data_IF_493494695055
#
_entry.id   IF_493494695055
#
_cell.length_a   1.000
_cell.length_b   1.000
_cell.length_c   1.000
_cell.angle_alpha   90.00
_cell.angle_beta   90.00
_cell.angle_gamma   90.00
#
_symmetry.space_group_name_H-M   'P 1'
#
loop_
_entity.id
_entity.type
_entity.pdbx_description
1 polymer ?
#
# COMPACT_ATOMS: atom_id res chain seq x y z
N UNK A 1 13.69 -18.34 -92.09
CA UNK A 1 13.50 -19.59 -91.60
C UNK A 1 13.12 -19.85 -90.54
N UNK A 2 11.43 -19.82 -89.97
CA UNK A 2 11.36 -21.29 -90.02
C UNK A 2 11.61 -21.95 -88.24
N UNK A 3 10.22 -21.99 -87.52
CA UNK A 3 9.52 -22.63 -86.56
C UNK A 3 10.45 -23.28 -85.65
N UNK A 4 10.30 -23.29 -84.88
CA UNK A 4 8.52 -24.02 -83.90
C UNK A 4 8.63 -23.49 -82.27
N UNK A 5 7.35 -23.04 -81.85
CA UNK A 5 5.97 -23.80 -81.43
C UNK A 5 5.64 -23.96 -80.37
N UNK A 6 5.24 -23.24 -79.61
CA UNK A 6 4.37 -23.50 -78.37
C UNK A 6 3.85 -24.52 -77.34
N UNK A 7 3.14 -24.50 -76.14
CA UNK A 7 2.24 -23.34 -75.67
C UNK A 7 1.96 -23.19 -74.39
N UNK A 8 0.88 -22.37 -74.01
CA UNK A 8 0.61 -22.40 -72.64
C UNK A 8 -0.52 -23.34 -72.25
N UNK A 9 -0.71 -23.80 -71.41
CA UNK A 9 -1.74 -23.87 -70.34
C UNK A 9 -1.34 -23.80 -68.40
N UNK A 10 -2.19 -24.36 -67.25
CA UNK A 10 -3.62 -23.29 -67.47
C UNK A 10 -3.95 -23.19 -66.26
N UNK A 11 -5.25 -22.52 -65.81
CA UNK A 11 -5.61 -21.67 -64.60
C UNK A 11 -5.49 -22.75 -63.63
N UNK A 12 -5.25 -22.76 -62.00
CA UNK A 12 -5.32 -23.41 -61.18
C UNK A 12 -6.42 -22.90 -60.03
N UNK A 13 -7.66 -23.01 -60.33
CA UNK A 13 -8.83 -22.64 -59.26
C UNK A 13 -9.07 -24.33 -59.19
N UNK A 14 -8.88 -24.07 -57.54
CA UNK A 14 -9.37 -25.52 -56.86
C UNK A 14 -8.40 -26.63 -56.52
N UNK A 15 -7.65 -26.68 -55.47
CA UNK A 15 -7.23 -27.39 -54.77
C UNK A 15 -6.37 -27.16 -53.03
N UNK A 16 -6.40 -25.83 -52.68
CA UNK A 16 -5.68 -25.54 -51.46
C UNK A 16 -6.87 -25.20 -50.34
N UNK A 17 -8.62 -25.53 -50.88
CA UNK A 17 -9.47 -25.66 -49.95
C UNK A 17 -10.30 -27.43 -48.94
N UNK A 18 -10.12 -28.13 -50.29
CA UNK A 18 -10.38 -29.77 -49.38
C UNK A 18 -8.81 -30.18 -48.37
N UNK A 19 -7.85 -29.38 -48.49
CA UNK A 19 -6.40 -30.48 -47.65
C UNK A 19 -7.14 -30.01 -46.19
N UNK A 20 -7.68 -28.84 -45.46
CA UNK A 20 -7.99 -28.16 -44.33
C UNK A 20 -9.20 -28.88 -44.13
N UNK A 21 -10.11 -29.40 -44.83
CA UNK A 21 -11.28 -29.63 -44.30
C UNK A 21 -11.12 -31.42 -43.89
N UNK A 22 -10.34 -32.07 -44.36
CA UNK A 22 -9.44 -33.23 -44.09
C UNK A 22 -8.63 -33.23 -42.76
N UNK A 23 -8.06 -32.46 -42.46
CA UNK A 23 -7.29 -32.31 -41.32
C UNK A 23 -8.50 -31.86 -40.11
N UNK A 24 -9.27 -31.33 -39.66
CA UNK A 24 -10.28 -30.77 -38.68
C UNK A 24 -10.99 -32.16 -38.83
N UNK A 25 -11.63 -32.53 -39.61
CA UNK A 25 -12.60 -34.06 -39.68
C UNK A 25 -12.06 -35.14 -38.76
N UNK A 26 -10.27 -35.34 -38.83
CA UNK A 26 -9.39 -36.59 -38.10
C UNK A 26 -9.19 -35.93 -36.37
N UNK A 27 -9.23 -34.76 -36.21
CA UNK A 27 -9.36 -34.41 -34.97
C UNK A 27 -10.23 -34.09 -33.78
N UNK A 28 -11.31 -34.35 -34.72
CA UNK A 28 -12.52 -34.45 -33.98
C UNK A 28 -13.09 -35.37 -33.40
N UNK A 29 -12.43 -36.98 -34.18
CA UNK A 29 -13.26 -38.13 -33.57
C UNK A 29 -11.97 -38.93 -32.77
N UNK A 30 -11.43 -38.40 -32.06
CA UNK A 30 -10.35 -39.65 -31.02
C UNK A 30 -10.23 -38.40 -29.26
N UNK A 31 -11.27 -37.34 -28.73
CA UNK A 31 -11.52 -37.26 -28.09
C UNK A 31 -12.28 -37.39 -26.80
N UNK A 32 -11.78 -38.43 -26.18
CA UNK A 32 -12.70 -39.53 -24.99
C UNK A 32 -13.22 -38.52 -23.86
N UNK A 33 -14.15 -39.02 -23.56
CA UNK A 33 -15.30 -37.78 -22.74
C UNK A 33 -14.86 -37.30 -21.23
N UNK A 34 -13.45 -37.99 -20.85
CA UNK A 34 -12.75 -37.05 -19.55
C UNK A 34 -11.94 -36.12 -19.78
N UNK A 35 -11.62 -35.45 -21.53
CA UNK A 35 -10.94 -34.68 -21.58
C UNK A 35 -11.94 -33.29 -21.94
N UNK A 36 -13.53 -33.21 -22.19
CA UNK A 36 -14.04 -32.49 -22.10
C UNK A 36 -14.63 -31.94 -21.10
N UNK A 37 -14.31 -32.69 -19.82
CA UNK A 37 -14.99 -32.12 -18.48
C UNK A 37 -13.22 -31.72 -18.01
N UNK A 38 -12.38 -31.71 -17.81
CA UNK A 38 -11.07 -30.70 -17.71
C UNK A 38 -11.18 -29.46 -18.49
N UNK A 39 -11.48 -29.73 -19.74
CA UNK A 39 -11.83 -27.82 -20.71
C UNK A 39 -12.72 -27.70 -20.05
N UNK A 40 -13.69 -27.59 -19.48
CA UNK A 40 -14.65 -27.03 -19.12
C UNK A 40 -14.82 -26.51 -17.71
N UNK A 41 -13.52 -27.32 -16.80
CA UNK A 41 -12.88 -26.80 -15.09
C UNK A 41 -12.44 -25.40 -15.49
N UNK A 42 -11.53 -25.85 -16.57
CA UNK A 42 -10.14 -24.43 -16.71
C UNK A 42 -10.70 -23.27 -17.34
N UNK A 43 -12.00 -23.58 -18.25
CA UNK A 43 -12.65 -22.58 -18.68
C UNK A 43 -13.71 -21.65 -17.35
N UNK A 44 -14.00 -22.31 -16.09
CA UNK A 44 -14.75 -21.65 -15.10
C UNK A 44 -13.85 -21.20 -14.44
N UNK A 45 -12.61 -21.77 -14.07
CA UNK A 45 -11.39 -21.29 -13.04
C UNK A 45 -11.04 -19.72 -13.88
N UNK A 46 -10.86 -19.48 -14.89
CA UNK A 46 -10.51 -18.85 -15.76
C UNK A 46 -11.62 -17.06 -16.02
N UNK A 47 -12.94 -17.96 -16.06
CA UNK A 47 -13.79 -16.62 -15.87
C UNK A 47 -14.62 -16.01 -14.24
N UNK A 48 -13.57 -17.17 -13.43
CA UNK A 48 -13.30 -16.03 -11.78
C UNK A 48 -12.06 -15.66 -11.49
N UNK A 49 -11.49 -15.57 -12.49
CA UNK A 49 -10.19 -14.83 -12.08
C UNK A 49 -10.19 -12.76 -13.04
N UNK A 50 -11.55 -12.97 -13.67
CA UNK A 50 -11.14 -11.88 -14.41
C UNK A 50 -12.20 -10.70 -14.08
N UNK A 51 -12.73 -11.14 -12.72
CA UNK A 51 -13.76 -10.65 -11.95
C UNK A 51 -13.49 -9.56 -10.99
N UNK A 52 -11.97 -10.26 -10.40
CA UNK A 52 -11.15 -9.37 -9.80
C UNK A 52 -10.44 -7.89 -9.79
N UNK A 53 -10.34 -7.54 -11.39
CA UNK A 53 -9.76 -6.37 -11.91
C UNK A 53 -10.29 -5.47 -12.35
N UNK A 54 -11.95 -4.98 -11.84
CA UNK A 54 -12.16 -4.01 -12.30
C UNK A 54 -12.96 -3.43 -11.13
N UNK A 55 -12.09 -2.26 -11.17
CA UNK A 55 -11.92 -0.99 -10.25
C UNK A 55 -10.56 -0.29 -9.62
N UNK A 56 -10.07 0.09 -10.99
CA UNK A 56 -9.18 1.23 -10.45
C UNK A 56 -9.48 2.40 -11.59
N UNK A 57 -9.61 3.66 -11.06
CA UNK A 57 -9.66 4.73 -11.80
C UNK A 57 -8.56 4.92 -12.36
N UNK A 58 -8.36 5.68 -13.79
CA UNK A 58 -7.29 5.58 -14.40
C UNK A 58 -6.02 7.14 -13.61
N UNK A 59 -5.28 6.87 -13.77
CA UNK A 59 -4.29 8.16 -13.59
C UNK A 59 -4.50 8.67 -14.71
N UNK A 60 -5.08 9.98 -14.57
CA UNK A 60 -4.58 10.84 -15.89
C UNK A 60 -3.55 11.46 -15.49
N UNK A 61 -2.53 11.34 -15.82
CA UNK A 61 -0.72 12.20 -16.30
C UNK A 61 -1.73 13.72 -16.31
N UNK A 62 -1.81 14.66 -15.50
CA UNK A 62 -1.74 15.92 -15.60
C UNK A 62 0.11 16.28 -15.69
N UNK A 63 0.40 16.78 -16.83
CA UNK A 63 1.67 17.44 -17.24
C UNK A 63 1.13 19.24 -16.39
N UNK A 64 1.88 19.31 -15.13
CA UNK A 64 2.30 20.94 -15.43
C UNK A 64 3.39 21.29 -15.59
N UNK A 65 2.83 22.77 -15.91
CA UNK A 65 3.92 23.60 -16.38
C UNK A 65 4.79 24.32 -14.99
N UNK A 66 5.95 23.87 -15.50
CA UNK A 66 6.71 24.93 -14.62
C UNK A 66 6.67 26.34 -14.63
N UNK A 67 6.57 27.18 -12.91
CA UNK A 67 7.41 28.11 -13.11
C UNK A 67 6.48 28.92 -12.12
N UNK A 68 7.39 29.44 -11.00
CA UNK A 68 7.30 31.04 -9.71
C UNK A 68 7.71 29.88 -8.88
N UNK A 69 8.36 29.70 -7.68
CA UNK A 69 8.95 30.74 -7.06
C UNK A 69 8.16 30.66 -5.51
N UNK A 70 8.48 30.53 -4.13
CA UNK A 70 9.85 30.75 -3.94
C UNK A 70 8.69 31.64 -2.84
N UNK A 71 9.18 30.97 -1.29
CA UNK A 71 9.36 32.05 0.21
C UNK A 71 8.99 31.00 1.28
N UNK A 72 9.78 30.86 2.14
CA UNK A 72 10.07 30.68 3.85
C UNK A 72 9.75 29.08 4.49
N UNK A 73 11.19 28.53 4.36
CA UNK A 73 11.85 28.08 5.16
C UNK A 73 12.20 28.81 6.55
N UNK A 74 11.56 28.54 7.74
CA UNK A 74 12.29 29.17 8.75
C UNK A 74 12.29 27.66 10.18
N UNK A 75 13.11 27.15 10.33
CA UNK A 75 13.84 27.28 11.63
C UNK A 75 15.20 28.27 11.83
N UNK A 76 14.73 28.23 13.28
CA UNK A 76 16.69 28.22 13.83
C UNK A 76 17.26 27.54 13.99
N UNK A 77 17.90 27.22 13.89
CA UNK A 77 19.55 26.12 14.81
C UNK A 77 20.23 27.64 14.91
N UNK A 78 19.86 27.04 16.39
CA UNK A 78 20.97 27.96 17.49
C UNK A 78 22.16 27.60 17.82
N UNK A 79 23.60 27.48 16.73
CA UNK A 79 24.57 27.31 17.33
C UNK A 79 24.89 28.64 18.00
N UNK A 80 25.41 28.52 19.54
CA UNK A 80 25.92 29.72 20.15
C UNK A 80 26.97 28.80 20.95
N UNK A 81 28.09 29.00 20.26
CA UNK A 81 29.47 28.49 21.14
C UNK A 81 30.02 29.72 22.16
N UNK A 82 29.99 28.75 23.33
CA UNK A 82 30.67 29.62 24.49
C UNK A 82 31.99 29.21 25.17
N UNK A 83 32.53 30.21 25.32
CA UNK A 83 34.38 29.46 26.02
C UNK A 83 34.21 29.00 26.81
N UNK A 84 35.59 27.86 27.25
CA UNK A 84 36.20 27.57 28.00
C UNK A 84 36.71 28.20 29.13
N UNK A 85 36.25 28.23 30.50
CA UNK A 85 36.89 29.06 31.54
C UNK A 85 37.76 27.94 32.32
N UNK A 86 38.69 27.57 32.69
CA UNK A 86 39.37 27.22 33.36
C UNK A 86 38.81 27.55 34.97
N UNK A 87 38.89 26.67 35.93
CA UNK A 87 38.74 26.75 37.49
C UNK A 87 39.63 25.69 38.19
N UNK A 88 39.89 26.12 39.36
CA UNK A 88 41.29 25.32 39.97
C UNK A 88 40.76 23.96 40.53
N UNK A 89 42.29 23.17 41.31
CA UNK A 89 41.84 22.00 41.79
C UNK A 89 41.52 22.31 43.25
N UNK A 90 40.39 21.94 43.89
CA UNK A 90 40.14 21.20 45.34
C UNK A 90 40.63 20.52 46.03
N UNK A 91 41.77 20.30 46.82
CA UNK A 91 41.23 19.60 47.85
C UNK A 91 41.00 18.32 48.34
N UNK A 92 41.17 16.81 47.83
CA UNK A 92 40.96 16.12 48.70
C UNK A 92 40.68 16.23 50.39
N UNK A 93 38.99 16.06 50.99
CA UNK A 93 38.98 15.55 52.19
C UNK A 93 38.20 14.47 52.41
N UNK A 94 38.57 13.52 53.13
CA UNK A 94 37.91 12.09 52.97
C UNK A 94 36.28 12.02 53.60
N UNK A 95 35.79 11.71 51.97
CA UNK A 95 34.58 10.92 52.38
C UNK A 95 34.35 10.00 52.84
N UNK A 96 33.22 9.91 53.90
CA UNK A 96 33.26 8.84 54.66
C UNK A 96 31.60 8.39 53.97
N UNK A 97 32.24 7.09 53.01
CA UNK A 97 31.37 6.19 52.66
C UNK A 97 30.86 5.49 53.21
N UNK A 98 29.42 5.65 53.56
CA UNK A 98 28.75 3.88 54.12
C UNK A 98 28.51 2.41 53.46
N UNK A 99 29.34 2.66 52.30
CA UNK A 99 29.19 1.41 51.13
C UNK A 99 30.81 0.91 51.59
N UNK A 100 31.41 1.13 52.54
CA UNK A 100 32.66 -0.15 52.59
C UNK A 100 31.96 -1.88 52.19
N UNK A 101 32.04 -2.33 51.74
CA UNK A 101 32.24 -3.90 50.87
C UNK A 101 32.44 -4.69 51.83
N UNK A 102 32.71 -4.92 53.19
CA UNK A 102 33.02 -5.74 53.89
C UNK A 102 32.46 -7.38 53.43
N UNK A 103 33.14 -8.35 52.68
CA UNK A 103 32.87 -10.06 52.29
C UNK A 103 32.21 -10.37 53.87
N UNK A 104 31.32 -10.86 53.90
CA UNK A 104 31.51 -11.84 55.50
C UNK A 104 31.71 -13.14 54.66
N UNK A 105 32.98 -13.75 55.34
CA UNK A 105 33.23 -15.10 55.14
C UNK A 105 33.60 -15.56 56.24
N UNK A 106 32.98 -16.97 56.31
CA UNK A 106 32.78 -18.22 57.55
C UNK A 106 33.73 -19.26 56.32
N UNK A 107 34.58 -20.26 57.24
CA UNK A 107 35.20 -21.38 56.88
C UNK A 107 34.46 -22.49 58.32
N UNK A 108 34.57 -23.80 58.00
CA UNK A 108 34.42 -24.60 58.46
C UNK A 108 35.44 -25.63 57.85
N UNK A 109 36.60 -26.56 58.52
CA UNK A 109 37.19 -28.29 58.35
C UNK A 109 36.28 -28.83 58.85
N UNK A 110 36.23 -30.26 57.99
CA UNK A 110 35.14 -31.18 58.54
C UNK A 110 35.82 -32.41 57.69
N UNK A 111 37.01 -33.15 58.62
CA UNK A 111 38.24 -34.57 57.65
C UNK A 111 39.03 -33.78 56.93
N UNK A 112 38.86 -34.43 55.81
CA UNK A 112 39.72 -33.73 54.87
C UNK A 112 38.86 -32.70 53.95
N UNK A 113 37.84 -32.33 54.15
CA UNK A 113 37.14 -31.41 53.58
C UNK A 113 37.38 -30.00 54.25
N UNK A 114 37.43 -28.91 53.50
CA UNK A 114 36.92 -27.42 53.93
C UNK A 114 36.27 -26.63 52.99
N UNK A 115 35.06 -26.37 53.77
CA UNK A 115 33.93 -25.58 53.75
C UNK A 115 33.96 -24.01 53.46
N UNK A 116 33.88 -23.18 53.31
CA UNK A 116 34.07 -22.15 52.83
C UNK A 116 32.41 -21.13 52.15
N UNK A 117 31.75 -20.46 53.02
CA UNK A 117 30.81 -19.79 52.40
C UNK A 117 30.58 -18.01 52.85
N UNK A 118 30.85 -17.82 51.39
CA UNK A 118 31.17 -16.35 51.14
C UNK A 118 29.53 -15.40 50.93
N UNK A 119 29.65 -13.99 51.70
CA UNK A 119 28.52 -13.13 50.88
C UNK A 119 29.04 -12.01 50.50
N UNK A 120 28.46 -11.76 49.60
CA UNK A 120 29.25 -10.63 48.73
C UNK A 120 28.66 -8.88 49.73
N UNK A 121 27.39 -9.20 50.62
CA UNK A 121 27.47 -7.78 51.62
C UNK A 121 27.04 -8.15 52.85
N UNK A 122 27.89 -8.00 54.12
CA UNK A 122 26.71 -7.60 55.31
C UNK A 122 25.88 -7.14 55.22
N UNK A 123 25.04 -5.89 54.63
CA UNK A 123 24.20 -5.10 54.98
C UNK A 123 23.33 -4.76 53.27
N UNK A 124 21.96 -4.88 53.31
CA UNK A 124 21.45 -5.07 51.52
C UNK A 124 19.99 -4.42 52.00
N UNK A 125 19.22 -3.94 51.12
CA UNK A 125 18.11 -3.08 51.04
C UNK A 125 16.79 -4.51 50.88
N UNK A 126 15.62 -3.98 51.14
CA UNK A 126 14.61 -4.96 51.34
C UNK A 126 14.62 -4.98 49.49
N UNK A 127 14.39 -6.37 49.14
CA UNK A 127 14.60 -6.86 47.49
C UNK A 127 15.41 -6.30 46.90
N UNK A 128 17.02 -6.01 47.66
CA UNK A 128 18.07 -6.01 46.79
C UNK A 128 18.98 -7.43 47.01
N UNK A 129 18.91 -7.96 46.23
CA UNK A 129 20.22 -9.57 45.59
C UNK A 129 21.12 -9.57 46.18
N UNK A 130 21.16 -10.33 46.79
CA UNK A 130 23.07 -10.86 47.80
C UNK A 130 23.11 -12.05 47.01
N UNK A 131 24.47 -12.34 46.67
CA UNK A 131 25.38 -13.23 46.40
C UNK A 131 26.01 -13.99 47.82
N UNK A 132 25.80 -15.54 47.61
CA UNK A 132 26.53 -16.61 48.28
C UNK A 132 27.30 -17.01 47.65
N UNK A 133 28.11 -17.34 47.77
CA UNK A 133 29.45 -18.19 47.38
C UNK A 133 29.80 -19.64 48.29
N UNK A 134 29.22 -20.52 48.03
CA UNK A 134 29.88 -22.13 48.92
C UNK A 134 30.96 -22.38 47.70
N UNK A 135 31.89 -22.29 48.68
CA UNK A 135 33.17 -23.54 48.40
C UNK A 135 33.64 -24.33 49.06
N UNK A 136 33.66 -25.30 48.63
CA UNK A 136 34.10 -26.94 49.16
C UNK A 136 35.50 -27.31 48.09
N UNK A 137 36.39 -26.88 48.90
CA UNK A 137 37.83 -27.58 48.70
C UNK A 137 38.01 -29.05 49.26
N UNK A 138 38.22 -30.11 48.70
CA UNK A 138 38.70 -31.81 49.09
C UNK A 138 39.70 -32.10 48.29
N UNK A 139 40.70 -33.41 48.96
CA UNK A 139 41.90 -33.62 48.09
C UNK A 139 41.54 -34.87 47.15
N UNK A 140 42.49 -34.60 46.76
CA UNK A 140 42.45 -35.92 45.03
C UNK A 140 41.51 -37.05 46.07
N UNK A 141 40.72 -37.66 45.28
CA UNK A 141 39.73 -38.90 46.05
C UNK A 141 39.18 -38.89 47.02
N UNK A 142 39.15 -37.53 47.03
CA UNK A 142 37.67 -37.18 47.92
C UNK A 142 36.27 -36.92 47.03
N UNK A 143 35.49 -37.84 47.01
CA UNK A 143 33.94 -37.34 46.21
C UNK A 143 32.94 -36.43 46.70
N UNK A 144 32.91 -35.19 46.91
CA UNK A 144 31.88 -34.39 47.19
C UNK A 144 30.34 -34.16 46.45
N UNK A 145 29.43 -34.47 46.83
CA UNK A 145 27.91 -33.95 46.60
C UNK A 145 27.50 -32.75 47.04
N UNK A 146 27.46 -31.85 46.44
CA UNK A 146 26.50 -30.82 46.71
C UNK A 146 25.19 -31.12 46.95
N UNK A 147 24.20 -30.18 47.68
CA UNK A 147 22.56 -30.21 48.24
C UNK A 147 22.20 -30.12 46.78
N UNK A 148 20.64 -30.57 46.91
CA UNK A 148 20.10 -29.97 45.64
C UNK A 148 19.53 -28.30 45.85
N UNK A 149 18.83 -27.89 44.82
CA UNK A 149 18.86 -26.46 44.53
C UNK A 149 17.80 -26.23 45.17
N UNK A 150 17.20 -25.55 46.58
CA UNK A 150 16.16 -25.63 47.20
C UNK A 150 15.33 -24.24 46.79
N UNK A 151 14.11 -23.82 46.53
CA UNK A 151 13.58 -22.70 46.38
C UNK A 151 13.76 -21.20 47.36
N UNK A 152 13.79 -21.74 48.58
CA UNK A 152 13.76 -21.12 49.62
C UNK A 152 15.21 -21.25 50.43
N UNK A 153 16.40 -20.52 51.27
CA UNK A 153 17.14 -20.94 52.24
C UNK A 153 16.86 -19.73 53.22
N UNK A 154 16.05 -20.72 54.38
CA UNK A 154 15.69 -20.07 55.15
C UNK A 154 14.42 -18.36 54.93
N UNK A 155 14.80 -17.58 55.48
CA UNK A 155 14.02 -16.15 55.44
C UNK A 155 13.97 -15.83 53.92
N UNK A 156 15.41 -15.97 53.00
CA UNK A 156 15.73 -15.80 51.75
C UNK A 156 14.91 -16.62 50.19
N UNK A 157 14.63 -15.95 49.44
CA UNK A 157 14.23 -16.65 48.29
C UNK A 157 15.21 -16.94 47.35
N UNK A 158 15.31 -17.63 46.76
CA UNK A 158 16.75 -18.03 45.37
C UNK A 158 16.05 -18.37 44.59
N UNK A 159 16.57 -16.93 43.54
CA UNK A 159 16.52 -16.23 42.86
C UNK A 159 17.02 -17.18 41.33
N UNK A 160 18.28 -17.23 41.52
CA UNK A 160 19.22 -17.93 40.28
C UNK A 160 20.81 -19.05 41.62
N UNK A 161 20.48 -20.07 41.24
CA UNK A 161 22.17 -21.02 41.30
C UNK A 161 22.87 -21.38 40.27
N UNK A 162 24.10 -20.97 40.25
CA UNK A 162 25.15 -21.36 39.51
C UNK A 162 26.22 -22.00 39.26
N UNK A 163 26.81 -23.41 39.37
CA UNK A 163 27.70 -24.22 39.92
C UNK A 163 28.87 -24.35 38.94
N UNK A 164 29.80 -24.48 39.50
CA UNK A 164 31.86 -24.46 38.74
C UNK A 164 31.95 -25.88 39.68
N UNK A 165 31.40 -26.75 39.28
CA UNK A 165 32.42 -28.13 40.01
C UNK A 165 33.62 -28.37 39.79
N UNK A 166 34.17 -28.97 40.13
CA UNK A 166 35.42 -30.20 39.94
C UNK A 166 36.30 -29.46 39.61
N UNK A 167 36.71 -28.41 39.58
CA UNK A 167 37.95 -27.51 39.06
C UNK A 167 38.81 -27.90 39.93
N UNK A 168 40.00 -27.96 39.25
CA UNK A 168 41.43 -28.17 40.02
C UNK A 168 42.01 -27.21 40.37
N UNK A 169 42.70 -27.60 41.58
CA UNK A 169 43.58 -26.50 42.68
C UNK A 169 44.81 -26.98 42.98
N UNK A 170 45.58 -26.16 43.22
CA UNK A 170 47.35 -26.62 44.14
C UNK A 170 46.93 -27.91 45.19
N UNK A 171 46.23 -28.13 45.80
CA UNK A 171 45.74 -28.83 46.60
C UNK A 171 44.79 -30.01 46.76
N UNK A 172 44.04 -29.94 45.13
CA UNK A 172 43.01 -30.68 45.08
C UNK A 172 41.75 -30.78 44.42
N UNK A 173 40.59 -30.52 44.30
CA UNK A 173 39.58 -30.59 43.78
C UNK A 173 38.72 -29.10 44.12
N UNK A 174 37.76 -28.24 43.41
CA UNK A 174 37.46 -27.27 44.35
C UNK A 174 35.80 -27.40 43.96
N UNK A 175 34.88 -27.51 44.50
CA UNK A 175 33.86 -27.25 44.11
C UNK A 175 33.11 -25.71 44.33
N UNK A 176 32.46 -25.01 43.12
CA UNK A 176 31.78 -23.43 43.87
C UNK A 176 30.47 -23.79 43.22
N UNK A 177 29.72 -23.07 44.05
CA UNK A 177 28.09 -22.80 44.39
C UNK A 177 27.83 -21.44 44.65
N UNK A 178 27.47 -20.93 43.64
CA UNK A 178 26.78 -19.33 43.77
C UNK A 178 25.17 -19.32 44.30
N UNK A 179 24.64 -18.80 44.84
CA UNK A 179 23.19 -18.85 44.98
C UNK A 179 23.47 -16.83 45.24
N UNK A 180 21.92 -17.15 44.40
CA UNK A 180 21.25 -15.12 44.20
C UNK A 180 20.07 -15.54 45.22
N UNK A 181 20.33 -14.46 46.41
CA UNK A 181 19.24 -14.76 47.28
C UNK A 181 18.60 -13.23 47.31
N UNK A 182 17.06 -13.39 47.79
CA UNK A 182 16.73 -11.99 47.97
C UNK A 182 15.60 -12.38 49.23
N UNK A 183 15.52 -10.99 50.40
CA UNK A 183 14.74 -11.21 51.06
C UNK A 183 13.93 -10.02 51.18
N UNK A 184 12.60 -10.26 51.76
CA UNK A 184 11.47 -9.20 52.03
C UNK A 184 11.30 -8.75 52.78
N UNK A 185 11.50 -9.20 53.89
CA UNK A 185 11.64 -8.72 55.57
C UNK A 185 12.82 -8.21 56.10
N UNK A 186 12.74 -6.98 56.70
CA UNK A 186 13.64 -6.26 56.57
C UNK A 186 14.66 -6.27 58.45
N UNK A 187 15.50 -6.44 58.75
CA UNK A 187 15.79 -6.57 60.22
C UNK A 187 17.22 -7.68 59.99
N UNK A 188 17.02 -8.01 61.29
CA UNK A 188 18.74 -9.18 61.35
C UNK A 188 18.34 -10.57 60.46
N UNK A 189 18.54 -10.94 59.22
CA UNK A 189 18.31 -12.41 59.23
C UNK A 189 19.30 -12.76 59.00
N UNK A 190 19.10 -14.45 59.25
CA UNK A 190 20.20 -15.15 59.23
C UNK A 190 19.90 -16.27 57.98
N UNK A 191 20.93 -16.68 57.35
CA UNK A 191 21.44 -17.66 56.36
C UNK A 191 21.52 -19.01 56.88
N UNK A 192 20.62 -19.96 56.91
CA UNK A 192 20.97 -21.34 57.24
C UNK A 192 22.15 -22.16 57.19
N UNK A 193 22.87 -22.45 57.85
CA UNK A 193 23.61 -24.09 57.25
C UNK A 193 23.21 -24.76 56.40
N UNK A 194 24.23 -24.91 55.32
CA UNK A 194 23.94 -25.64 53.64
C UNK A 194 24.67 -27.38 54.17
N UNK A 195 24.12 -28.23 54.40
CA UNK A 195 24.56 -29.45 54.42
C UNK A 195 24.82 -30.40 53.25
N UNK A 196 26.88 -30.26 53.47
CA UNK A 196 27.47 -30.86 52.54
C UNK A 196 27.79 -32.06 52.54
N UNK A 197 27.67 -33.53 51.50
CA UNK A 197 27.81 -34.78 51.98
C UNK A 197 29.44 -34.97 51.33
N UNK A 198 29.89 -35.70 51.16
CA UNK A 198 31.11 -35.91 51.27
C UNK A 198 31.60 -37.58 51.46
N UNK A 199 32.07 -38.53 50.47
CA UNK A 199 32.92 -39.51 50.53
C UNK A 199 34.09 -39.51 50.43
N UNK A 200 34.71 -39.98 51.80
CA UNK A 200 36.31 -40.49 51.42
C UNK A 200 36.32 -41.78 51.49
N UNK A 201 37.37 -41.94 49.97
CA UNK A 201 37.64 -43.54 49.56
C UNK A 201 39.58 -43.80 49.57
N UNK A 202 39.81 -42.80 50.36
CA UNK A 202 41.10 -42.70 51.19
C UNK A 202 41.10 -43.89 52.51
N UNK A 203 40.09 -43.84 52.92
CA UNK A 203 40.05 -45.03 54.28
C UNK A 203 39.44 -45.90 53.93
N UNK A 204 39.65 -47.20 54.32
CA UNK A 204 38.99 -48.10 54.66
C UNK A 204 38.49 -49.05 56.12
N UNK A 205 37.47 -48.68 56.04
CA UNK A 205 36.13 -49.03 55.09
C UNK A 205 36.02 -47.37 54.76
N UNK A 206 35.28 -47.08 53.38
CA UNK A 206 34.96 -45.48 52.65
C UNK A 206 33.89 -44.70 54.02
N UNK A 207 34.48 -43.68 54.34
CA UNK A 207 33.51 -42.65 55.02
C UNK A 207 32.69 -41.87 54.48
N UNK A 208 31.53 -41.86 54.82
CA UNK A 208 30.73 -40.49 54.53
C UNK A 208 30.57 -39.70 55.23
N UNK A 209 30.32 -38.64 55.77
CA UNK A 209 30.17 -37.76 56.50
C UNK A 209 29.34 -36.73 55.87
N UNK A 210 28.60 -35.47 56.50
CA UNK A 210 27.65 -35.16 56.54
C UNK A 210 28.34 -33.62 57.27
N UNK A 211 29.16 -32.19 56.28
CA UNK A 211 29.25 -31.36 56.90
C UNK A 211 28.59 -30.26 56.36
N UNK A 212 28.19 -29.77 57.52
CA UNK A 212 27.27 -28.38 57.56
C UNK A 212 28.11 -27.13 57.67
N UNK A 213 27.78 -25.82 56.86
CA UNK A 213 28.49 -24.96 56.63
C UNK A 213 28.03 -23.73 58.23
N UNK A 214 28.99 -23.11 58.36
CA UNK A 214 28.81 -22.21 59.37
C UNK A 214 27.20 -21.38 58.48
N UNK A 215 27.10 -20.25 59.69
CA UNK A 215 25.64 -19.64 59.23
C UNK A 215 26.24 -18.67 59.26
N UNK A 216 25.36 -17.45 58.34
CA UNK A 216 25.80 -15.89 58.50
C UNK A 216 24.53 -15.01 58.45
N UNK A 217 24.65 -14.04 59.63
CA UNK A 217 24.09 -12.88 59.42
C UNK A 217 24.08 -11.89 58.70
N UNK A 218 22.75 -11.22 57.46
CA UNK A 218 23.03 -10.74 56.61
C UNK A 218 22.25 -9.31 57.27
N UNK A 219 22.14 -8.29 57.75
CA UNK A 219 21.53 -7.51 57.83
C UNK A 219 20.73 -6.77 56.90
N UNK A 220 18.84 -6.91 57.11
CA UNK A 220 18.15 -6.25 55.90
C UNK A 220 17.53 -4.72 55.91
N UNK A 221 18.42 -3.52 55.68
CA UNK A 221 17.75 -2.17 55.65
C UNK A 221 16.19 -2.05 55.00
N UNK A 222 15.36 -1.47 55.93
CA UNK A 222 14.22 -1.34 55.42
C UNK A 222 14.68 -0.13 54.17
N UNK A 223 13.97 0.41 53.33
CA UNK A 223 13.97 1.48 52.66
C UNK A 223 12.95 2.59 53.25
N UNK A 224 11.87 2.13 54.40
CA UNK A 224 11.66 3.21 55.02
C UNK A 224 12.39 4.05 55.49
N UNK A 225 13.18 5.39 55.71
CA UNK A 225 13.73 6.33 56.07
C UNK A 225 13.65 6.31 57.18
N UNK A 226 14.22 5.90 58.47
CA UNK A 226 13.34 6.58 60.02
C UNK A 226 12.49 5.53 60.08
N UNK A 227 12.37 5.35 61.86
CA UNK A 227 11.67 4.77 62.81
C UNK A 227 10.21 5.97 62.61
N UNK A 228 9.19 5.58 61.75
CA UNK A 228 7.97 6.65 61.74
C UNK A 228 7.73 6.79 63.36
N UNK A 229 8.38 8.24 63.86
CA UNK A 229 7.49 8.58 64.99
C UNK A 229 5.80 8.72 65.03
N UNK A 230 5.16 7.92 65.47
CA UNK A 230 3.64 7.74 65.40
C UNK A 230 2.95 8.94 65.52
N UNK A 231 3.80 9.99 66.55
CA UNK A 231 3.27 11.62 66.78
C UNK A 231 3.50 12.58 65.70
N UNK A 232 4.65 12.35 64.86
CA UNK A 232 5.38 13.00 63.81
C UNK A 232 4.09 12.99 62.65
N UNK A 233 3.29 13.78 62.27
CA UNK A 233 2.44 13.41 61.36
C UNK A 233 3.41 14.56 60.32
N UNK A 234 3.54 14.11 58.77
CA UNK A 234 4.30 14.83 58.10
C UNK A 234 3.24 15.87 57.28
N UNK A 235 3.37 16.53 56.62
CA UNK A 235 2.54 17.54 56.39
C UNK A 235 2.33 16.96 55.28
N UNK A 236 1.06 17.14 54.23
CA UNK A 236 0.43 16.30 53.29
C UNK A 236 1.04 17.21 52.42
N UNK A 237 1.16 16.49 51.52
CA UNK A 237 2.15 16.66 49.89
C UNK A 237 1.25 17.52 49.44
N UNK A 238 1.47 18.74 48.27
CA UNK A 238 0.98 19.55 47.99
C UNK A 238 0.26 18.85 46.20
N UNK A 239 -0.93 19.35 46.41
CA UNK A 239 -1.69 18.79 45.12
C UNK A 239 -0.52 19.20 43.79
N UNK A 240 -0.63 17.79 43.31
CA UNK A 240 0.16 17.96 41.61
C UNK A 240 -0.73 18.45 41.28
N UNK A 241 -0.36 19.23 40.19
CA UNK A 241 -1.31 20.05 39.33
C UNK A 241 -1.01 19.56 38.08
N UNK A 242 -1.45 18.24 37.28
CA UNK A 242 -1.94 17.91 36.19
C UNK A 242 -1.77 18.76 35.17
N UNK A 243 -0.99 18.60 33.70
CA UNK A 243 -1.21 19.64 32.69
C UNK A 243 -2.75 19.20 32.29
N UNK A 244 -3.28 20.77 32.68
CA UNK A 244 -4.74 20.79 32.22
C UNK A 244 -4.09 19.94 30.40
N UNK A 245 -5.17 19.33 29.56
CA UNK A 245 -4.95 18.26 28.44
C UNK A 245 -5.74 19.24 27.69
N UNK A 246 -5.47 19.99 26.10
CA UNK A 246 -5.77 21.09 25.80
C UNK A 246 -7.41 20.36 25.49
N UNK A 247 -8.71 21.49 25.33
CA UNK A 247 -9.65 21.15 24.80
C UNK A 247 -9.46 20.28 23.53
N UNK A 248 -10.27 19.45 23.43
CA UNK A 248 -10.38 18.53 21.91
C UNK A 248 -10.96 19.82 21.01
N UNK A 249 -9.63 20.06 20.03
CA UNK A 249 -10.14 20.54 19.39
C UNK A 249 -10.77 19.98 17.87
N UNK A 250 -11.98 20.61 17.85
CA UNK A 250 -12.82 19.88 16.70
C UNK A 250 -12.95 20.74 15.32
N UNK A 251 -11.77 21.33 15.52
CA UNK A 251 -11.62 22.37 13.95
C UNK A 251 -11.43 20.95 12.67
N UNK A 252 -10.62 19.86 12.90
CA UNK A 252 -10.50 19.17 12.04
C UNK A 252 -11.94 18.91 10.88
N UNK A 253 -13.17 18.61 11.60
CA UNK A 253 -14.60 18.77 11.53
C UNK A 253 -15.10 19.55 10.55
N UNK A 254 -14.39 20.97 10.88
CA UNK A 254 -15.11 22.19 10.12
C UNK A 254 -14.15 21.91 8.86
N UNK A 255 -12.83 21.93 8.95
CA UNK A 255 -12.17 21.82 7.58
C UNK A 255 -12.33 20.43 6.43
N UNK A 256 -12.55 19.32 7.31
CA UNK A 256 -13.01 18.58 6.69
C UNK A 256 -14.65 18.49 6.09
N UNK A 257 -15.44 19.36 6.51
CA UNK A 257 -16.49 19.33 6.01
C UNK A 257 -16.56 20.73 4.84
N UNK A 258 -15.98 21.57 5.12
CA UNK A 258 -15.26 22.74 4.23
C UNK A 258 -14.68 22.15 2.69
N UNK A 259 -13.59 21.01 2.83
CA UNK A 259 -13.14 20.74 2.07
C UNK A 259 -14.44 19.46 1.24
N UNK A 260 -15.10 19.00 1.50
CA UNK A 260 -15.86 18.07 1.18
C UNK A 260 -17.09 18.72 0.32
N UNK A 261 -17.46 20.24 1.08
CA UNK A 261 -18.36 21.08 -0.16
C UNK A 261 -18.12 21.88 -0.86
N UNK A 262 -16.03 22.04 -1.09
CA UNK A 262 -15.47 22.39 -2.43
C UNK A 262 -15.65 21.02 -3.34
N UNK A 263 -15.14 20.25 -3.10
CA UNK A 263 -15.31 18.98 -3.71
C UNK A 263 -16.69 18.38 -4.33
N UNK A 264 -17.61 18.41 -3.87
CA UNK A 264 -18.72 18.41 -4.23
C UNK A 264 -19.41 19.42 -5.15
N UNK A 265 -18.94 20.82 -5.29
CA UNK A 265 -19.46 21.54 -5.80
C UNK A 265 -18.64 21.69 -7.04
N UNK A 266 -17.66 21.15 -7.04
CA UNK A 266 -16.14 20.84 -7.87
C UNK A 266 -16.48 19.55 -9.10
N UNK A 267 -17.32 18.82 -8.43
CA UNK A 267 -17.91 17.98 -8.97
C UNK A 267 -18.86 18.33 -9.51
N UNK A 268 -20.13 18.52 -9.20
CA UNK A 268 -21.40 19.25 -9.91
C UNK A 268 -21.18 20.23 -10.92
N UNK A 269 -20.32 21.58 -10.68
CA UNK A 269 -19.64 22.03 -11.86
C UNK A 269 -18.97 21.43 -13.21
N UNK A 270 -18.56 20.39 -12.65
CA UNK A 270 -17.62 19.45 -14.04
C UNK A 270 -18.71 19.00 -14.58
N UNK A 271 -19.98 18.19 -13.47
CA UNK A 271 -20.98 17.15 -14.43
C UNK A 271 -21.69 17.97 -15.20
N UNK A 272 -22.17 19.46 -14.68
CA UNK A 272 -23.18 19.77 -15.30
C UNK A 272 -22.35 21.33 -16.41
N UNK A 273 -21.13 21.38 -16.51
CA UNK A 273 -20.50 22.07 -17.59
C UNK A 273 -20.91 21.12 -18.89
N UNK A 274 -21.39 21.52 -19.96
CA UNK A 274 -21.92 21.31 -20.89
C UNK A 274 -20.83 21.07 -21.86
N UNK A 275 -20.57 19.72 -22.17
CA UNK A 275 -19.25 19.27 -22.63
C UNK A 275 -19.72 20.60 -24.00
N UNK A 276 -19.03 21.42 -24.45
CA UNK A 276 -19.06 22.64 -25.65
C UNK A 276 -18.85 22.03 -26.28
N UNK A 277 -19.68 21.14 -27.24
CA UNK A 277 -18.91 20.22 -28.68
C UNK A 277 -19.21 21.90 -29.74
N UNK A 278 -18.37 22.49 -30.03
CA UNK A 278 -17.95 23.59 -30.74
C UNK A 278 -19.78 23.51 -31.42
N UNK A 279 -20.60 24.18 -31.00
CA UNK A 279 -22.09 24.57 -31.63
C UNK A 279 -22.25 24.64 -33.84
N UNK A 280 -21.10 24.28 -34.47
CA UNK A 280 -20.76 24.45 -35.56
C UNK A 280 -21.52 22.68 -36.63
N UNK A 281 -23.01 22.98 -37.14
CA UNK A 281 -23.17 22.46 -37.63
C UNK A 281 -22.45 21.20 -38.52
N UNK A 282 -22.32 19.79 -38.06
CA UNK A 282 -21.32 18.85 -38.52
C UNK A 282 -21.04 19.40 -39.93
N UNK A 283 -21.62 19.66 -40.84
CA UNK A 283 -21.46 20.08 -42.59
C UNK A 283 -20.43 21.59 -42.61
N UNK A 284 -20.92 22.12 -41.66
CA UNK A 284 -20.17 23.76 -41.61
C UNK A 284 -18.86 23.35 -40.82
N UNK A 285 -18.46 22.36 -40.01
CA UNK A 285 -17.40 22.26 -38.96
C UNK A 285 -16.04 21.47 -40.11
N UNK A 286 -16.84 20.55 -41.26
CA UNK A 286 -16.14 19.61 -41.71
C UNK A 286 -15.86 20.40 -42.94
N UNK A 287 -16.32 21.62 -43.58
CA UNK A 287 -15.63 22.60 -44.15
C UNK A 287 -14.82 23.11 -43.93
N UNK A 288 -14.69 23.93 -43.03
CA UNK A 288 -13.88 24.62 -42.21
C UNK A 288 -12.71 23.84 -42.59
N UNK A 289 -12.72 22.58 -41.71
CA UNK A 289 -11.50 22.08 -41.45
C UNK A 289 -11.01 21.51 -42.32
N UNK A 290 -11.72 21.25 -44.14
CA UNK A 290 -11.22 21.13 -45.36
C UNK A 290 -10.50 22.39 -45.75
N UNK A 291 -11.24 23.19 -45.63
CA UNK A 291 -10.58 24.56 -46.01
C UNK A 291 -9.23 24.59 -45.16
N UNK A 292 -8.80 24.64 -43.55
CA UNK A 292 -7.61 24.60 -43.26
C UNK A 292 -6.90 23.57 -43.94
N UNK A 293 -6.91 22.46 -44.45
CA UNK A 293 -6.57 21.04 -44.60
C UNK A 293 -5.86 21.75 -45.95
N UNK A 294 -6.73 22.52 -46.72
CA UNK A 294 -6.38 22.48 -48.17
C UNK A 294 -5.04 23.74 -47.98
N UNK A 295 -5.06 25.02 -46.88
CA UNK A 295 -4.46 25.80 -47.02
C UNK A 295 -2.99 25.38 -46.08
N UNK A 296 -3.41 24.16 -45.83
CA UNK A 296 -1.86 23.01 -45.32
C UNK A 296 -0.97 23.00 -45.94
N UNK A 297 0.28 23.71 -46.14
CA UNK A 297 1.50 23.24 -46.99
C UNK A 297 1.89 21.91 -47.01
N UNK A 298 0.93 20.86 -46.68
CA UNK A 298 1.79 19.31 -46.22
C UNK A 298 1.71 18.49 -47.60
N UNK A 299 0.83 18.63 -48.93
CA UNK A 299 1.42 17.88 -49.56
C UNK A 299 2.95 18.93 -50.33
N UNK A 300 2.94 20.10 -50.64
CA UNK A 300 3.98 20.69 -50.89
C UNK A 300 5.48 20.88 -50.21
N UNK A 301 5.34 20.33 -49.22
CA UNK A 301 6.07 20.05 -47.60
C UNK A 301 6.74 18.46 -48.24
N UNK A 302 5.60 17.52 -49.06
CA UNK A 302 5.99 15.84 -49.11
C UNK A 302 5.20 15.39 -47.70
N UNK A 303 4.79 16.00 -46.96
CA UNK A 303 3.78 14.92 -46.20
C UNK A 303 2.36 14.67 -46.74
N UNK A 304 2.76 14.08 -47.45
CA UNK A 304 1.27 13.39 -48.41
C UNK A 304 0.34 12.00 -47.70
N UNK A 305 0.83 11.60 -46.85
CA UNK A 305 0.36 10.81 -46.23
C UNK A 305 0.00 11.17 -44.88
N UNK A 306 0.32 12.04 -44.34
CA UNK A 306 -0.38 13.34 -43.56
C UNK A 306 -1.20 13.63 -43.62
N UNK A 307 -1.20 14.42 -44.82
CA UNK A 307 -2.39 15.31 -45.66
C UNK A 307 -3.63 13.63 -45.84
N UNK A 308 -3.20 13.24 -46.29
CA UNK A 308 -4.83 11.66 -45.95
C UNK A 308 -4.96 11.34 -45.57
N UNK A 309 -4.33 10.67 -44.00
CA UNK A 309 -4.59 10.76 -42.78
C UNK A 309 -5.41 11.56 -42.20
N UNK A 310 -5.43 13.24 -42.53
CA UNK A 310 -6.37 13.92 -41.90
C UNK A 310 -7.25 14.78 -42.80
N UNK A 311 -7.30 13.96 -44.19
CA UNK A 311 -8.04 14.21 -44.84
C UNK A 311 -9.53 13.21 -44.67
N UNK A 312 -9.39 12.06 -44.32
CA UNK A 312 -9.89 10.89 -43.79
C UNK A 312 -10.69 11.12 -42.58
N UNK A 313 -10.03 11.43 -41.84
CA UNK A 313 -10.15 12.21 -40.29
C UNK A 313 -11.38 12.51 -40.27
N UNK A 314 -11.39 14.23 -40.98
CA UNK A 314 -12.26 15.05 -41.32
C UNK A 314 -13.80 14.32 -41.89
N UNK A 315 -13.42 13.59 -43.07
CA UNK A 315 -14.61 12.74 -43.25
C UNK A 315 -15.17 12.07 -42.75
N UNK A 316 -14.40 10.75 -42.20
CA UNK A 316 -14.94 10.32 -40.70
C UNK A 316 -15.98 11.01 -39.75
N UNK A 317 -15.22 11.50 -39.17
CA UNK A 317 -15.82 12.74 -38.17
C UNK A 317 -17.04 13.54 -38.48
N UNK A 318 -17.10 13.71 -39.84
CA UNK A 318 -18.38 14.80 -40.37
C UNK A 318 -19.51 13.42 -40.44
N UNK A 319 -18.84 12.32 -40.64
CA UNK A 319 -20.37 11.10 -40.78
C UNK A 319 -20.51 10.38 -39.26
N UNK A 320 -19.69 10.60 -38.21
CA UNK A 320 -19.68 10.30 -37.20
C UNK A 320 -21.16 11.00 -36.30
N UNK A 321 -20.57 12.72 -36.81
CA UNK A 321 -21.04 13.27 -36.14
C UNK A 321 -22.49 13.63 -36.58
N UNK A 322 -23.03 13.53 -38.33
CA UNK A 322 -24.29 13.71 -39.06
C UNK A 322 -25.08 12.24 -38.67
N UNK A 323 -24.43 11.18 -38.57
CA UNK A 323 -25.10 9.83 -39.25
C UNK A 323 -25.35 8.97 -37.41
N UNK A 324 -24.27 9.27 -36.52
CA UNK A 324 -24.11 9.10 -35.17
C UNK A 324 -23.23 7.43 -35.20
N UNK A 325 -22.29 7.39 -36.15
CA UNK A 325 -21.66 6.08 -36.55
C UNK A 325 -20.19 6.24 -36.34
N UNK A 326 -19.59 5.23 -35.17
CA UNK A 326 -18.82 5.44 -34.31
C UNK A 326 -17.35 5.55 -35.06
N UNK A 327 -16.55 6.32 -36.01
CA UNK A 327 -16.19 6.23 -37.06
C UNK A 327 -14.37 6.14 -36.83
N UNK A 328 -14.60 6.56 -35.40
CA UNK A 328 -13.38 6.83 -35.04
C UNK A 328 -12.20 5.25 -34.04
N UNK A 329 -13.45 4.54 -33.53
CA UNK A 329 -13.12 3.10 -33.46
C UNK A 329 -13.91 2.08 -34.29
N UNK A 330 -13.66 2.01 -35.30
CA UNK A 330 -13.70 1.11 -36.62
C UNK A 330 -12.71 1.25 -37.33
N UNK A 331 -12.61 -0.03 -37.89
CA UNK A 331 -11.65 0.02 -39.22
C UNK A 331 -12.59 0.63 -40.44
N UNK A 332 -11.61 0.40 -41.68
CA UNK A 332 -11.90 0.95 -42.95
C UNK A 332 -13.50 0.05 -43.12
N UNK A 333 -12.89 -1.45 -43.23
CA UNK A 333 -14.32 -2.08 -43.87
C UNK A 333 -15.56 -2.15 -42.74
N UNK A 334 -15.63 -2.05 -41.39
CA UNK A 334 -16.51 -2.16 -40.57
C UNK A 334 -17.30 -0.60 -40.18
N UNK A 335 -16.24 0.26 -40.51
CA UNK A 335 -16.84 2.06 -40.95
C UNK A 335 -18.18 1.78 -42.79
N UNK A 336 -17.41 1.50 -43.33
CA UNK A 336 -18.10 0.90 -45.16
C UNK A 336 -19.15 0.54 -44.39
N UNK A 337 -19.23 -0.70 -43.94
CA UNK A 337 -20.39 -1.70 -43.92
C UNK A 337 -21.57 -0.87 -42.56
N UNK A 338 -21.01 -0.45 -41.67
CA UNK A 338 -22.07 0.38 -40.94
C UNK A 338 -22.67 1.45 -41.44
N UNK A 339 -22.47 1.91 -42.54
CA UNK A 339 -22.52 3.03 -43.38
C UNK A 339 -23.69 2.82 -44.44
N UNK A 340 -23.13 1.96 -44.96
CA UNK A 340 -24.19 1.14 -45.61
C UNK A 340 -25.82 0.78 -44.87
N UNK A 341 -25.40 -0.38 -43.96
CA UNK A 341 -26.74 -0.80 -43.16
C UNK A 341 -27.47 0.15 -42.88
N UNK A 342 -27.18 1.26 -42.14
CA UNK A 342 -28.07 3.15 -41.95
C UNK A 342 -28.65 3.14 -42.65
N UNK A 343 -28.80 3.30 -43.86
CA UNK A 343 -29.10 3.78 -45.12
C UNK A 343 -29.05 5.64 -44.72
N UNK A 344 -27.44 5.30 -44.23
CA UNK A 344 -27.34 6.85 -43.81
C UNK A 344 -26.85 7.56 -44.59
N UNK A 345 -26.67 7.18 -45.90
CA UNK A 345 -26.03 7.67 -47.47
C UNK A 345 -26.55 7.01 -48.67
N UNK A 346 -26.89 7.36 -49.63
CA UNK A 346 -27.30 7.21 -50.67
C UNK A 346 -26.53 6.58 -51.72
N UNK A 347 -26.79 4.93 -52.38
CA UNK A 347 -25.96 4.70 -53.79
C UNK A 347 -24.47 5.22 -53.87
N UNK A 348 -25.07 6.47 -54.27
CA UNK A 348 -23.62 7.05 -54.82
C UNK A 348 -22.70 7.69 -53.98
N UNK A 349 -23.42 7.95 -52.89
CA UNK A 349 -22.86 8.45 -51.78
C UNK A 349 -21.86 7.73 -51.02
N UNK A 350 -21.99 6.09 -50.71
CA UNK A 350 -21.49 4.99 -50.76
C UNK A 350 -20.98 4.23 -51.63
N UNK A 351 -20.50 4.62 -52.56
CA UNK A 351 -19.55 4.43 -53.90
C UNK A 351 -18.71 5.17 -53.63
N UNK A 352 -18.65 6.71 -53.86
CA UNK A 352 -18.31 8.05 -53.69
C UNK A 352 -16.65 7.25 -52.30
N UNK A 353 -17.66 7.55 -51.45
CA UNK A 353 -17.28 7.17 -49.90
C UNK A 353 -15.83 5.65 -50.19
N UNK A 354 -16.69 4.91 -50.29
CA UNK A 354 -15.69 3.63 -50.47
C UNK A 354 -14.73 3.60 -51.64
N UNK A 355 -14.56 4.22 -52.65
CA UNK A 355 -13.65 4.57 -53.61
C UNK A 355 -12.40 5.40 -53.14
N UNK A 356 -12.94 6.67 -52.51
CA UNK A 356 -11.86 7.42 -52.02
C UNK A 356 -11.40 7.18 -50.55
N UNK A 357 -11.94 6.09 -49.49
CA UNK A 357 -11.65 5.62 -48.16
C UNK A 357 -10.22 4.49 -49.37
N UNK A 358 -10.38 3.92 -49.86
CA UNK A 358 -9.85 2.87 -50.41
C UNK A 358 -8.09 3.13 -51.11
N UNK A 359 -8.61 4.38 -52.10
CA UNK A 359 -7.42 5.64 -52.45
C UNK A 359 -6.94 6.22 -51.30
N UNK A 360 -7.72 6.13 -50.31
CA UNK A 360 -6.60 6.87 -48.93
C UNK A 360 -5.51 5.83 -48.23
N UNK A 361 -6.37 4.91 -48.45
CA UNK A 361 -5.95 3.54 -47.68
C UNK A 361 -4.54 3.40 -48.55
N UNK A 362 -4.55 3.29 -49.73
CA UNK A 362 -3.14 2.95 -50.69
C UNK A 362 -2.08 3.97 -49.98
N UNK A 363 -2.46 5.59 -50.19
CA UNK A 363 -1.58 6.04 -49.56
C UNK A 363 -0.78 5.73 -48.29
N UNK A 364 -1.92 5.53 -47.33
CA UNK A 364 -1.00 5.16 -46.08
C UNK A 364 -0.79 3.96 -46.10
N UNK A 365 -0.99 3.17 -46.35
CA UNK A 365 -0.41 2.02 -46.35
C UNK A 365 0.46 1.25 -47.31
N UNK A 366 0.18 1.13 -48.64
CA UNK A 366 1.01 1.07 -49.93
C UNK A 366 2.25 2.18 -49.94
N UNK A 367 2.42 3.11 -49.29
CA UNK A 367 3.03 4.13 -49.83
C UNK A 367 3.58 4.77 -51.22
N UNK A 368 2.06 4.54 -51.85
CA UNK A 368 1.28 5.37 -52.83
C UNK A 368 1.88 6.67 -53.18
N UNK A 369 2.69 7.59 -53.89
CA UNK A 369 2.85 8.76 -53.91
C UNK A 369 1.84 9.49 -54.87
N UNK A 370 0.62 9.85 -54.60
CA UNK A 370 -0.26 10.50 -55.66
C UNK A 370 0.21 12.13 -55.93
N UNK A 371 -0.04 12.33 -57.41
CA UNK A 371 0.59 13.52 -57.92
C UNK A 371 -0.08 14.93 -57.30
N UNK A 372 0.52 15.88 -57.07
CA UNK A 372 0.17 16.54 -56.81
C UNK A 372 -1.43 17.07 -56.95
N UNK A 373 -1.78 17.23 -58.35
CA UNK A 373 -3.33 16.88 -58.87
C UNK A 373 -4.39 16.31 -58.29
N UNK A 374 -3.84 14.88 -57.91
CA UNK A 374 -4.44 14.13 -57.08
C UNK A 374 -5.43 14.35 -55.51
N UNK A 375 -3.94 15.33 -54.93
CA UNK A 375 -4.30 15.58 -53.68
C UNK A 375 -5.93 16.79 -53.54
N UNK A 376 -5.43 17.66 -54.62
CA UNK A 376 -6.13 18.95 -54.57
C UNK A 376 -8.09 17.81 -55.19
N UNK A 377 -7.28 17.12 -56.60
CA UNK A 377 -8.62 16.45 -56.39
C UNK A 377 -9.49 15.53 -55.30
N UNK A 378 -8.52 15.04 -54.61
CA UNK A 378 -9.34 14.45 -53.64
C UNK A 378 -9.67 15.22 -52.35
N UNK A 379 -9.45 16.26 -51.96
CA UNK A 379 -10.24 17.48 -51.17
C UNK A 379 -11.72 17.94 -51.93
N UNK A 380 -11.99 18.01 -53.30
CA UNK A 380 -12.55 18.53 -54.03
C UNK A 380 -13.52 17.07 -53.66
N UNK A 381 -13.43 16.09 -53.84
CA UNK A 381 -14.30 15.03 -54.39
C UNK A 381 -14.78 15.02 -52.33
N UNK A 382 -14.37 15.35 -51.38
CA UNK A 382 -14.21 14.91 -50.04
C UNK A 382 -15.19 16.07 -49.50
N UNK A 383 -15.01 17.69 -50.45
CA UNK A 383 -15.84 18.89 -50.18
C UNK A 383 -17.51 18.41 -50.70
N UNK A 384 -17.27 17.87 -51.89
CA UNK A 384 -18.51 17.81 -52.16
C UNK A 384 -19.30 16.65 -51.84
N UNK A 385 -18.19 15.64 -51.04
CA UNK A 385 -19.39 14.61 -50.31
C UNK A 385 -19.91 14.97 -49.15
N UNK A 386 -19.32 15.91 -48.75
CA UNK A 386 -19.63 16.39 -47.14
C UNK A 386 -21.12 17.69 -47.44
N UNK A 387 -21.49 18.43 -49.01
CA UNK A 387 -22.04 19.05 -49.33
C UNK A 387 -23.09 18.44 -49.41
N UNK A 388 -23.09 17.38 -50.40
CA UNK A 388 -24.12 16.38 -51.30
C UNK A 388 -24.81 15.60 -49.73
N UNK A 389 -23.99 15.13 -48.68
CA UNK A 389 -24.34 14.73 -47.29
C UNK A 389 -24.85 15.34 -46.30
N UNK A 390 -24.64 17.02 -46.29
CA UNK A 390 -25.88 17.49 -45.65
C UNK A 390 -26.33 18.14 -46.10
N UNK A 391 -26.99 18.26 -47.61
CA UNK A 391 -28.43 18.13 -47.52
C UNK A 391 -29.65 17.17 -47.17
N UNK A 392 -30.54 17.93 -46.62
CA UNK A 392 -31.34 16.69 -46.30
C UNK A 392 -32.17 16.17 -47.10
N UNK A 393 -32.11 14.84 -47.41
CA UNK A 393 -32.70 13.98 -48.87
C UNK A 393 -33.96 14.22 -48.64
N UNK A 394 -34.83 14.30 -49.95
CA UNK A 394 -36.10 15.02 -49.82
C UNK A 394 -36.84 13.42 -50.14
N UNK A 395 -37.75 13.15 -48.89
CA UNK A 395 -39.02 12.12 -48.78
C UNK A 395 -38.97 12.14 -47.49
N UNK A 396 -40.02 12.45 -46.80
CA UNK A 396 -41.35 12.52 -47.02
C UNK A 396 -42.37 13.32 -46.26
N UNK A 397 -43.30 13.91 -46.81
CA UNK A 397 -44.04 14.90 -45.98
C UNK A 397 -44.96 13.94 -45.18
N UNK A 398 -44.46 13.84 -43.65
CA UNK A 398 -45.64 13.43 -42.66
C UNK A 398 -46.79 13.99 -42.06
N UNK A 399 -47.79 13.68 -41.82
CA UNK A 399 -49.05 13.95 -41.83
C UNK A 399 -49.47 14.98 -40.79
N UNK A 400 -49.82 16.10 -41.06
CA UNK A 400 -50.47 17.35 -39.99
C UNK A 400 -50.75 16.45 -39.11
N UNK A 401 -50.57 16.46 -37.82
CA UNK A 401 -51.61 16.95 -36.83
C UNK A 401 -52.48 17.85 -36.65
N UNK A 402 -53.43 18.29 -36.42
CA UNK A 402 -53.88 19.74 -36.22
C UNK A 402 -53.85 19.75 -34.89
N UNK A 403 -53.55 21.13 -33.97
CA UNK A 403 -53.60 21.70 -32.68
C UNK A 403 -54.94 22.23 -32.70
N UNK A 404 -55.30 21.68 -31.14
CA UNK A 404 -56.37 22.28 -30.24
C UNK A 404 -56.27 23.40 -29.70
N UNK A 405 -56.48 24.82 -30.02
CA UNK A 405 -56.98 25.79 -29.41
C UNK A 405 -57.97 26.67 -29.76
N UNK A 406 -59.11 27.04 -28.85
CA UNK A 406 -60.10 27.65 -28.82
C UNK A 406 -61.36 28.02 -27.42
N UNK A 407 -60.47 28.56 -26.59
CA UNK A 407 -61.26 29.41 -25.66
C UNK A 407 -60.86 30.58 -24.85
N UNK A 408 -61.61 31.74 -26.09
CA UNK A 408 -61.07 33.16 -25.52
C UNK A 408 -62.33 33.55 -24.38
N UNK A 409 -61.66 34.71 -23.96
CA UNK A 409 -61.52 35.02 -21.97
C UNK A 409 -62.90 35.87 -21.80
N UNK A 410 -62.78 35.75 -20.06
CA UNK A 410 -63.46 37.00 -19.52
C UNK A 410 -64.40 38.35 -20.07
N UNK A 411 -65.34 37.82 -18.80
CA UNK A 411 -65.81 39.31 -18.27
C UNK A 411 -66.96 39.11 -16.84
N UNK A 412 -66.02 39.49 -15.64
CA UNK A 412 -66.85 40.97 -15.22
C UNK A 412 -68.27 41.19 -13.96
N UNK A 413 -67.95 40.89 -12.91
CA UNK A 413 -68.73 41.47 -12.18
C UNK A 413 -69.65 42.40 -11.89
N UNK A 414 -71.03 42.74 -11.70
CA UNK A 414 -70.96 43.51 -10.36
C UNK A 414 -71.82 43.27 -9.37
N UNK A 415 -71.86 44.00 -8.25
CA UNK A 415 -72.77 43.36 -6.85
C UNK A 415 -74.00 43.82 -6.76
N UNK A 416 -74.85 43.30 -5.47
CA UNK A 416 -75.43 43.54 -4.69
C UNK A 416 -76.89 44.07 -5.08
N UNK A 417 -78.13 44.08 -4.16
CA UNK A 417 -78.27 43.22 -2.58
C UNK A 417 -79.63 43.04 -2.14
N UNK A 418 -79.68 42.08 -0.92
CA UNK A 418 -80.38 42.11 0.19
C UNK A 418 -82.12 41.60 -0.42
N UNK A 419 -82.75 40.37 0.29
CA UNK A 419 -83.74 40.88 1.66
C UNK A 419 -83.67 39.14 1.76
N UNK A 420 -83.99 38.79 3.12
CA UNK A 420 -85.32 38.69 3.71
C UNK A 420 -86.49 37.85 3.53
N UNK A 421 -86.31 36.80 4.31
CA UNK A 421 -88.27 36.88 5.01
C UNK A 421 -87.97 34.73 5.24
N UNK A 422 -88.00 34.81 6.94
CA UNK A 422 -88.34 33.60 7.55
C UNK A 422 -90.08 33.04 7.46
N UNK A 423 -89.88 31.68 7.65
CA UNK A 423 -90.97 31.35 7.39
C UNK A 423 -90.55 29.70 7.23
#
# INVERSE_FOLDING_TARGET
MRYTHTPQPPARSGLEKDNRQILVRCFEKEQTPESRLSLRESRRSFAEQKTTYRRLPSAKRFSFPAAALLLCSLLPAGIAARPAVAAPPVSAAPSDNPNTTTPLTASRQGGPVELTVAIDKATAQIAEPITLTLTVQAPEQVTVSLPPQPATLGPFTVLHVSDALDLPTAGGRQSVRQYQLECLTAGPQTVPAIAVSYTDRRSEPTVSELLESPTLQVNIASVLEGTPDPLAFRDLKDVVELPEEPPTSYAWLAWSLGAAAVLSCAGAALLLWPHRRSSLPPGRWALAELAALEESDLVAAGETERFYVRLTDIVRQFIERRFEIGASTLTTAEFLDQATRREALGPDQQRVLKEFLSQADLVKFARFQPNPTDAAGAIDVARQFVVQAAEPSPATPSPTTPSPGSSSPSSASPAAPSEKENA
#
